data_IF_574213909303
#
_entry.id   IF_574213909303
#
_cell.length_a   1.000
_cell.length_b   1.000
_cell.length_c   1.000
_cell.angle_alpha   90.00
_cell.angle_beta   90.00
_cell.angle_gamma   90.00
#
_symmetry.space_group_name_H-M   'P 1'
#
loop_
_entity.id
_entity.type
_entity.pdbx_description
1 polymer ?
#
# COMPACT_ATOMS: atom_id res chain seq x y z
N UNK A 1 -13.01 -2.98 34.47
CA UNK A 1 -12.35 -2.61 33.12
C UNK A 1 -13.52 -3.47 31.93
N UNK A 2 -15.13 -2.43 31.68
CA UNK A 2 -15.74 -3.13 31.23
C UNK A 2 -15.63 -2.76 29.34
N UNK A 3 -14.91 -4.32 28.47
CA UNK A 3 -14.71 -3.78 27.49
C UNK A 3 -15.99 -3.45 27.16
N UNK A 4 -16.25 -2.17 26.87
CA UNK A 4 -17.36 -1.93 26.28
C UNK A 4 -17.03 -2.29 24.06
N UNK A 5 -18.27 -2.89 23.93
CA UNK A 5 -18.23 -3.47 22.52
C UNK A 5 -18.59 -2.18 21.50
N UNK A 6 -17.12 -2.31 20.71
CA UNK A 6 -17.19 -0.80 19.28
C UNK A 6 -19.02 -0.77 19.14
N UNK A 7 -19.80 0.32 18.65
CA UNK A 7 -20.96 0.56 18.52
C UNK A 7 -21.05 -0.02 17.14
N UNK A 8 -21.85 -0.02 16.83
CA UNK A 8 -22.58 -0.53 14.98
C UNK A 8 -21.56 0.21 14.12
N UNK A 9 -21.52 1.84 14.31
CA UNK A 9 -21.03 2.99 13.66
C UNK A 9 -19.83 2.74 13.34
N UNK A 10 -19.07 2.92 14.76
CA UNK A 10 -17.37 3.03 14.58
C UNK A 10 -17.12 1.33 14.18
N UNK A 11 -17.97 0.25 13.97
CA UNK A 11 -17.32 -0.95 13.61
C UNK A 11 -17.61 -0.31 11.78
N UNK A 12 -18.68 0.56 11.12
CA UNK A 12 -18.57 0.73 9.96
C UNK A 12 -17.66 1.30 9.91
N UNK A 13 -17.67 2.37 10.44
CA UNK A 13 -16.38 3.34 10.02
C UNK A 13 -15.06 3.34 9.97
N UNK A 14 -14.48 1.91 11.25
CA UNK A 14 -13.15 1.38 11.03
C UNK A 14 -13.17 0.22 9.80
N UNK A 15 -14.59 -0.25 9.19
CA UNK A 15 -14.35 -1.06 8.03
C UNK A 15 -14.45 -0.03 6.53
N UNK A 16 -14.86 1.41 6.76
CA UNK A 16 -14.64 1.88 5.41
C UNK A 16 -13.28 2.50 5.40
N UNK A 17 -12.65 2.76 6.39
CA UNK A 17 -10.96 3.63 6.15
C UNK A 17 -10.19 2.15 6.16
N UNK A 18 -10.55 0.71 6.72
CA UNK A 18 -9.96 -0.57 6.20
C UNK A 18 -10.11 -0.77 4.90
N UNK A 19 -11.32 -0.50 3.97
CA UNK A 19 -11.59 -0.91 2.49
C UNK A 19 -10.32 0.07 1.82
N UNK A 20 -10.70 1.68 2.33
CA UNK A 20 -9.44 2.45 1.14
C UNK A 20 -8.15 2.22 1.64
N UNK A 21 -7.65 1.67 2.80
CA UNK A 21 -6.60 1.24 3.17
C UNK A 21 -5.83 0.33 2.49
N UNK A 22 -6.56 -1.14 2.55
CA UNK A 22 -6.94 -2.18 1.53
C UNK A 22 -6.04 -1.82 -0.24
N UNK A 23 -7.31 -1.05 -0.70
CA UNK A 23 -7.27 -0.32 -2.15
C UNK A 23 -6.04 0.72 -2.20
N UNK A 24 -5.25 0.95 -1.50
CA UNK A 24 -4.25 1.78 -1.65
C UNK A 24 -2.86 0.47 -1.45
N UNK A 25 -3.19 -0.05 -0.65
CA UNK A 25 -1.88 -1.22 -0.91
C UNK A 25 -2.19 -2.19 -2.18
N UNK A 26 -3.03 -2.51 -2.56
CA UNK A 26 -3.16 -2.92 -3.95
C UNK A 26 -3.09 -1.87 -5.20
N UNK A 27 -3.43 -0.28 -4.99
CA UNK A 27 -2.91 -0.01 -6.07
C UNK A 27 -1.59 1.00 -5.77
N UNK A 28 -0.96 0.44 -4.73
CA UNK A 28 0.65 0.65 -4.68
C UNK A 28 1.49 -0.93 -5.11
N UNK A 29 0.90 -1.91 -5.45
CA UNK A 29 1.26 -3.32 -6.02
C UNK A 29 2.01 -3.58 -5.21
N UNK A 30 1.64 -3.22 -4.06
CA UNK A 30 1.68 -3.95 -2.45
C UNK A 30 0.51 -5.28 -1.80
N UNK A 31 -0.29 -5.30 -2.91
CA UNK A 31 -1.36 -6.44 -2.64
C UNK A 31 -1.31 -6.95 -3.92
N UNK A 32 -2.12 -8.45 -4.21
CA UNK A 32 -2.72 -8.78 -5.51
C UNK A 32 -4.16 -7.73 -5.18
N UNK A 33 -4.55 -7.53 -6.59
CA UNK A 33 -5.99 -7.50 -6.84
C UNK A 33 -6.43 -8.89 -6.77
N UNK A 34 -7.34 -8.87 -5.72
CA UNK A 34 -8.92 -10.15 -5.66
C UNK A 34 -9.52 -10.37 -6.72
N UNK A 35 -9.62 -9.62 -7.87
CA UNK A 35 -9.98 -9.82 -9.15
C UNK A 35 -9.42 -9.96 -10.49
N UNK A 36 -8.18 -9.57 -10.72
CA UNK A 36 -7.32 -9.75 -11.40
C UNK A 36 -6.29 -10.49 -11.13
N UNK A 37 -5.81 -11.19 -9.84
CA UNK A 37 -5.48 -11.84 -9.42
C UNK A 37 -3.46 -11.06 -10.15
N UNK A 38 -3.44 -10.05 -10.13
CA UNK A 38 -2.29 -9.45 -10.33
C UNK A 38 -2.24 -8.23 -9.52
N UNK A 39 -0.70 -8.02 -9.06
CA UNK A 39 -0.27 -6.94 -8.44
C UNK A 39 0.29 -5.35 -9.73
N UNK A 40 -0.28 -5.02 -9.57
CA UNK A 40 -0.08 -3.85 -10.37
C UNK A 40 -0.54 -2.41 -10.32
N UNK A 41 1.25 -1.90 -10.30
CA UNK A 41 1.12 -0.57 -9.60
C UNK A 41 0.83 0.79 -10.34
N UNK A 42 -0.55 1.02 -9.75
CA UNK A 42 -0.88 2.56 -10.17
C UNK A 42 -0.60 3.56 -9.48
N UNK A 43 0.71 4.16 -8.96
CA UNK A 43 0.24 5.73 -8.04
C UNK A 43 -0.48 6.25 -8.02
N UNK A 44 -1.18 6.85 -8.98
CA UNK A 44 -2.00 8.00 -9.65
C UNK A 44 -3.45 7.59 -8.37
N UNK A 45 -3.77 6.08 -8.90
CA UNK A 45 -4.88 4.89 -7.98
C UNK A 45 -4.73 5.35 -6.80
N UNK A 46 -3.57 5.04 -5.91
CA UNK A 46 -2.98 4.79 -4.38
C UNK A 46 -3.23 6.64 -4.27
N UNK A 47 -2.87 7.46 -4.61
CA UNK A 47 -3.06 9.14 -4.32
C UNK A 47 -4.31 8.95 -4.34
N UNK A 48 -5.34 8.80 -5.36
CA UNK A 48 -6.83 8.87 -4.85
C UNK A 48 -7.00 8.72 -3.69
N UNK A 49 -6.58 7.37 -3.48
CA UNK A 49 -7.70 6.57 -2.11
C UNK A 49 -6.80 7.81 -1.11
N UNK A 50 -5.76 8.27 -0.67
CA UNK A 50 -4.90 8.66 0.36
C UNK A 50 -5.77 10.31 0.14
N UNK A 51 -5.99 10.70 -0.68
CA UNK A 51 -6.91 12.20 -0.94
C UNK A 51 -7.69 11.74 0.19
N UNK A 52 -8.73 10.62 -0.01
CA UNK A 52 -10.25 10.28 0.20
C UNK A 52 -10.10 10.29 1.91
N UNK A 53 -8.97 9.46 2.13
CA UNK A 53 -8.65 9.23 3.55
C UNK A 53 -8.27 10.67 4.55
N UNK A 54 -7.31 11.41 3.45
CA UNK A 54 -7.01 12.40 3.79
C UNK A 54 -8.25 13.88 4.22
N UNK A 55 -9.41 13.98 3.35
CA UNK A 55 -10.26 14.56 3.15
C UNK A 55 -11.34 13.85 4.43
N UNK A 56 -11.85 12.30 4.64
CA UNK A 56 -12.12 12.28 5.89
C UNK A 56 -11.68 12.24 6.82
N UNK A 57 -10.32 12.46 7.52
CA UNK A 57 -9.97 13.51 8.59
C UNK A 57 -10.05 14.37 8.59
N UNK A 58 -10.33 15.34 7.52
CA UNK A 58 -10.30 16.73 7.68
C UNK A 58 -12.32 17.52 7.84
N UNK A 59 -13.11 16.45 7.14
CA UNK A 59 -14.41 16.05 7.11
C UNK A 59 -15.11 15.87 8.79
N UNK A 60 -14.30 14.66 9.41
CA UNK A 60 -14.84 14.12 10.08
C UNK A 60 -14.34 14.58 11.69
N UNK A 61 -13.49 15.52 11.98
CA UNK A 61 -12.37 16.20 12.74
C UNK A 61 -13.98 16.61 13.62
N UNK A 62 -13.43 16.09 15.28
CA UNK A 62 -14.28 16.55 15.95
C UNK A 62 -15.37 15.62 16.10
N UNK A 63 -15.93 14.71 15.51
CA UNK A 63 -17.24 13.96 15.41
C UNK A 63 -16.29 12.37 15.77
N UNK A 64 -15.02 12.31 15.41
CA UNK A 64 -14.19 10.88 15.91
C UNK A 64 -14.22 10.76 17.58
N UNK A 65 -14.30 9.51 17.59
CA UNK A 65 -13.48 9.06 18.73
C UNK A 65 -12.30 8.41 19.05
N UNK A 66 -11.74 9.03 20.11
CA UNK A 66 -10.20 9.13 20.15
C UNK A 66 -9.23 7.48 19.50
N UNK A 67 -10.16 6.57 19.71
CA UNK A 67 -9.96 5.76 18.87
C UNK A 67 -10.17 5.78 17.25
N UNK A 68 -11.17 6.10 17.15
CA UNK A 68 -11.19 6.16 15.64
C UNK A 68 -10.38 7.43 14.57
N UNK A 69 -10.44 8.64 15.29
CA UNK A 69 -8.98 9.26 14.96
C UNK A 69 -8.07 8.67 14.62
N UNK A 70 -7.09 8.41 15.98
CA UNK A 70 -6.04 7.85 15.91
C UNK A 70 -5.70 6.72 14.94
N UNK A 71 -6.89 5.48 14.40
CA UNK A 71 -6.80 4.86 13.34
C UNK A 71 -7.09 5.32 12.02
N UNK A 72 -7.14 6.61 12.21
CA UNK A 72 -7.27 7.35 10.67
C UNK A 72 -5.97 7.57 10.41
N UNK A 73 -5.13 8.87 11.41
CA UNK A 73 -4.16 9.00 11.74
C UNK A 73 -3.02 7.92 11.07
N UNK A 74 -3.00 7.15 11.98
CA UNK A 74 -2.44 5.89 11.67
C UNK A 74 -2.42 5.68 9.90
N UNK A 75 -3.23 5.12 9.38
CA UNK A 75 -3.80 4.48 8.23
C UNK A 75 -3.44 5.73 6.99
N UNK A 76 -3.74 6.62 7.47
CA UNK A 76 -2.87 7.99 6.06
C UNK A 76 -1.82 7.86 6.45
N UNK A 77 -0.83 8.17 7.48
CA UNK A 77 0.54 8.47 7.75
C UNK A 77 1.14 7.56 7.12
N UNK A 78 1.18 5.74 7.39
CA UNK A 78 1.37 4.73 6.66
C UNK A 78 1.44 4.71 5.47
N UNK A 79 0.38 5.34 4.83
CA UNK A 79 0.40 5.45 3.65
C UNK A 79 1.13 6.18 2.59
N UNK A 80 0.94 7.40 3.20
CA UNK A 80 1.78 8.60 2.70
C UNK A 80 2.84 8.17 2.49
N UNK A 81 3.69 7.52 3.74
CA UNK A 81 4.98 7.08 3.44
C UNK A 81 5.42 6.32 2.64
N UNK A 82 4.37 4.79 2.35
CA UNK A 82 4.75 3.68 1.38
C UNK A 82 4.54 4.58 -0.18
N UNK A 83 3.56 5.40 0.25
CA UNK A 83 3.53 6.38 -1.14
C UNK A 83 4.68 7.12 -1.69
N UNK A 84 5.25 7.60 -0.84
CA UNK A 84 6.57 8.22 -1.21
C UNK A 84 8.03 7.29 -1.08
N UNK A 85 8.17 6.45 -0.73
CA UNK A 85 8.53 5.11 -1.09
C UNK A 85 8.66 4.54 -2.50
N UNK A 86 7.92 4.65 -2.60
CA UNK A 86 7.40 3.98 -3.90
C UNK A 86 7.40 4.26 -5.07
N UNK A 87 6.81 5.58 -5.10
CA UNK A 87 7.24 6.79 -5.88
C UNK A 87 8.70 7.21 -6.29
N UNK A 88 9.32 7.00 -4.77
CA UNK A 88 10.71 7.45 -5.32
C UNK A 88 11.59 6.55 -6.14
N UNK A 89 11.01 4.60 -5.94
CA UNK A 89 11.58 3.92 -6.85
C UNK A 89 11.03 3.81 -8.26
N UNK A 90 9.93 4.31 -8.71
CA UNK A 90 9.91 4.85 -10.03
C UNK A 90 10.71 5.80 -10.67
N UNK A 91 10.88 6.80 -10.11
CA UNK A 91 11.97 7.83 -10.52
C UNK A 91 13.13 7.38 -10.21
N UNK A 92 13.85 5.75 -9.64
CA UNK A 92 15.32 5.65 -9.73
C UNK A 92 15.17 4.08 -10.99
N UNK A 93 14.50 3.81 -11.73
CA UNK A 93 14.76 3.05 -12.46
C UNK A 93 15.51 3.28 -13.75
N UNK A 94 16.64 3.38 -14.02
CA UNK A 94 17.42 3.61 -15.09
C UNK A 94 18.70 3.34 -14.42
N UNK A 95 18.74 1.67 -13.64
CA UNK A 95 20.15 1.35 -13.51
C UNK A 95 19.57 -0.29 -13.30
N UNK A 96 19.98 -1.13 -14.53
CA UNK A 96 20.01 -2.27 -14.47
C UNK A 96 20.14 -3.45 -13.45
N UNK A 97 19.27 -3.74 -13.20
CA UNK A 97 19.25 -5.28 -12.89
C UNK A 97 19.30 -6.39 -14.07
N UNK A 98 20.73 -6.46 -14.71
CA UNK A 98 20.85 -7.51 -15.67
C UNK A 98 21.69 -8.55 -14.95
N UNK A 99 20.80 -10.05 -14.82
CA UNK A 99 21.50 -10.80 -14.54
C UNK A 99 22.75 -11.19 -15.03
N UNK A 100 23.56 -11.11 -14.14
CA UNK A 100 24.61 -11.55 -14.18
C UNK A 100 25.12 -13.21 -13.70
N UNK A 101 24.35 -14.05 -13.86
CA UNK A 101 25.30 -15.29 -13.73
C UNK A 101 25.20 -16.37 -14.65
N UNK A 102 25.26 -15.46 -15.96
CA UNK A 102 25.90 -16.58 -17.38
C UNK A 102 26.94 -15.74 -17.90
N UNK A 103 28.08 -16.30 -17.38
CA UNK A 103 29.82 -16.37 -17.53
C UNK A 103 30.31 -17.41 -17.46
N UNK A 104 30.33 -18.62 -17.68
CA UNK A 104 30.88 -19.28 -18.39
C UNK A 104 32.61 -20.15 -17.81
N UNK A 105 32.41 -21.19 -17.86
CA UNK A 105 33.41 -21.86 -17.95
C UNK A 105 33.97 -22.48 -19.61
N UNK A 106 34.37 -22.30 -20.06
CA UNK A 106 34.64 -22.79 -21.68
C UNK A 106 35.29 -24.27 -21.44
N UNK A 107 34.79 -24.61 -22.50
CA UNK A 107 35.87 -25.64 -23.23
C UNK A 107 36.80 -26.50 -22.43
N UNK A 108 36.87 -27.80 -22.63
CA UNK A 108 37.73 -29.24 -23.24
C UNK A 108 36.47 -29.54 -24.09
N UNK A 109 36.99 -29.49 -25.30
CA UNK A 109 36.39 -30.19 -26.51
C UNK A 109 37.57 -31.60 -26.49
N UNK A 110 36.67 -32.95 -26.66
CA UNK A 110 36.27 -34.04 -27.66
C UNK A 110 37.49 -34.72 -27.93
N UNK A 111 37.80 -35.69 -27.88
CA UNK A 111 38.31 -36.85 -28.77
C UNK A 111 39.84 -37.36 -28.69
N UNK A 112 40.20 -38.35 -28.37
CA UNK A 112 40.24 -39.81 -29.06
C UNK A 112 40.13 -40.88 -27.82
#
# INVERSE_FOLDING_TARGET
MSQETPSKDEKSFMYLVGTFQSSTWIALGKMENPMTNKSERNLKQARFYIDLLEMMQTKTKGNLTEYEEQMLINAVSELNMNFIEEKRKSNGTSVDDENPDLVSEDNKKVAE
#
